data_IF_240504000638
#
_entry.id   IF_240504000638
#
_cell.length_a   1.000
_cell.length_b   1.000
_cell.length_c   1.000
_cell.angle_alpha   90.00
_cell.angle_beta   90.00
_cell.angle_gamma   90.00
#
_symmetry.space_group_name_H-M   'P 1'
#
loop_
_entity.id
_entity.type
_entity.pdbx_description
1 polymer ?
#
# COMPACT_ATOMS: atom_id res chain seq x y z
N UNK A 1 -21.61 10.03 6.57
CA UNK A 1 -20.41 10.20 6.84
C UNK A 1 -19.78 8.90 5.42
N UNK A 2 -18.96 9.53 5.14
CA UNK A 2 -17.97 8.82 4.21
C UNK A 2 -16.47 8.17 4.58
N UNK A 3 -16.40 7.32 4.13
CA UNK A 3 -15.20 6.80 4.64
C UNK A 3 -13.97 7.08 3.38
N UNK A 4 -12.93 7.51 4.23
CA UNK A 4 -12.23 8.43 3.43
C UNK A 4 -11.00 7.28 3.11
N UNK A 5 -10.99 7.77 1.95
CA UNK A 5 -9.73 6.55 0.82
C UNK A 5 -8.33 7.07 1.61
N UNK A 6 -8.44 8.17 2.10
CA UNK A 6 -6.79 8.04 3.14
C UNK A 6 -6.92 6.94 4.12
N UNK A 7 -7.83 6.88 4.64
CA UNK A 7 -7.70 5.88 5.13
C UNK A 7 -7.38 4.14 4.97
N UNK A 8 -7.85 3.97 3.71
CA UNK A 8 -7.67 3.17 3.06
C UNK A 8 -6.10 3.08 2.86
N UNK A 9 -5.70 4.10 2.03
CA UNK A 9 -4.64 4.24 1.32
C UNK A 9 -3.52 3.86 2.45
N UNK A 10 -3.83 4.50 3.80
CA UNK A 10 -3.15 4.29 5.11
C UNK A 10 -2.38 2.86 5.06
N UNK A 11 -3.75 2.01 5.68
CA UNK A 11 -3.58 1.22 5.90
C UNK A 11 -3.04 0.29 4.97
N UNK A 12 -3.03 0.13 3.67
CA UNK A 12 -2.78 -0.53 3.02
C UNK A 12 -1.51 -0.73 2.55
N UNK A 13 -1.00 0.92 2.80
CA UNK A 13 0.34 1.44 2.68
C UNK A 13 1.01 0.37 3.47
N UNK A 14 0.43 0.76 5.31
CA UNK A 14 1.34 -0.28 6.09
C UNK A 14 1.40 -1.51 5.87
N UNK A 15 0.53 -2.41 5.41
CA UNK A 15 0.40 -3.72 5.02
C UNK A 15 1.70 -4.02 4.28
N UNK A 16 1.84 -3.06 2.87
CA UNK A 16 3.04 -3.77 2.04
C UNK A 16 4.28 -3.51 2.67
N UNK A 17 4.15 -2.02 3.84
CA UNK A 17 5.45 -1.65 4.42
C UNK A 17 6.30 -3.07 5.12
N UNK A 18 5.00 -3.82 5.89
CA UNK A 18 5.42 -5.20 6.85
C UNK A 18 5.94 -6.09 5.92
N UNK A 19 5.20 -6.14 4.81
CA UNK A 19 5.27 -7.41 3.97
C UNK A 19 6.68 -7.14 3.04
N UNK A 20 6.81 -5.97 2.58
CA UNK A 20 7.88 -5.89 2.12
C UNK A 20 9.51 -5.58 2.57
N UNK A 21 9.20 -4.20 3.83
CA UNK A 21 10.50 -3.96 4.20
C UNK A 21 10.29 -2.26 3.42
N UNK A 22 9.36 -1.87 2.85
CA UNK A 22 9.97 -0.20 2.39
C UNK A 22 9.70 0.32 3.36
N UNK A 23 10.04 1.59 3.21
CA UNK A 23 9.33 2.54 3.76
C UNK A 23 8.08 3.42 3.66
N UNK A 24 7.50 4.12 4.29
CA UNK A 24 5.84 4.39 4.05
C UNK A 24 6.05 5.06 2.71
N UNK A 25 6.67 6.22 2.29
CA UNK A 25 6.73 6.53 0.94
C UNK A 25 6.88 5.70 -0.44
N UNK A 26 7.69 4.50 -0.25
CA UNK A 26 7.72 3.73 -1.45
C UNK A 26 6.70 2.80 -1.45
N UNK A 27 6.08 2.35 0.12
CA UNK A 27 4.96 1.42 -0.17
C UNK A 27 3.95 2.11 -1.13
N UNK A 28 3.57 3.57 -0.20
CA UNK A 28 2.42 3.87 -1.01
C UNK A 28 2.63 4.35 -2.46
N UNK A 29 3.77 4.63 -2.52
CA UNK A 29 3.98 4.52 -4.42
C UNK A 29 3.70 3.29 -4.89
N UNK A 30 4.01 1.96 -4.52
CA UNK A 30 3.81 0.50 -5.13
C UNK A 30 1.99 0.55 -4.84
N UNK A 31 1.38 0.79 -3.39
CA UNK A 31 0.30 0.75 -3.56
C UNK A 31 -0.72 1.62 -4.64
N UNK A 32 0.25 2.45 -5.16
CA UNK A 32 -0.91 3.49 -6.31
C UNK A 32 -0.56 3.04 -8.08
N UNK A 33 0.75 2.58 -7.92
CA UNK A 33 0.99 1.89 -8.88
C UNK A 33 0.03 0.31 -9.48
N UNK A 34 -0.34 -0.17 -8.77
CA UNK A 34 -0.29 -1.58 -8.93
C UNK A 34 -2.35 -1.71 -8.19
N UNK A 35 -2.28 -0.65 -7.51
CA UNK A 35 -4.14 -0.52 -7.56
C UNK A 35 -4.53 -1.27 -6.19
N UNK A 36 -3.58 -2.30 -5.62
CA UNK A 36 -4.18 -2.99 -4.93
C UNK A 36 -3.15 -3.69 -3.99
N UNK A 37 -3.09 -3.68 -2.46
CA UNK A 37 -2.28 -4.44 -1.57
C UNK A 37 -1.34 -5.31 -2.26
N UNK A 38 -2.74 -6.27 -2.78
CA UNK A 38 -2.20 -7.93 -3.08
C UNK A 38 -0.78 -7.87 -4.00
N UNK A 39 -1.81 -6.99 -5.11
CA UNK A 39 -0.69 -6.72 -6.16
C UNK A 39 0.88 -6.39 -6.63
N UNK A 40 0.31 -5.25 -4.94
CA UNK A 40 1.81 -4.34 -4.88
C UNK A 40 2.87 -5.57 -4.78
N UNK A 41 2.22 -6.48 -3.22
CA UNK A 41 3.09 -7.33 -2.83
C UNK A 41 4.10 -8.20 -3.84
N UNK A 42 3.22 -8.74 -4.76
CA UNK A 42 3.39 -9.35 -5.69
C UNK A 42 3.92 -9.11 -6.42
N UNK A 43 4.62 -8.02 -7.03
CA UNK A 43 5.02 -7.02 -7.44
C UNK A 43 6.60 -7.18 -7.23
N UNK A 44 6.26 -6.54 -5.85
CA UNK A 44 7.82 -6.95 -5.15
C UNK A 44 8.24 -8.25 -5.23
N UNK A 45 8.11 -9.33 -4.86
CA UNK A 45 8.52 -9.97 -5.01
C UNK A 45 8.66 -10.75 -6.39
#
# INVERSE_FOLDING_TARGET
MQLSNEKLVERGTKMIMEATGLDFTKAKKMLSKHGSVRKAIEAFN
#
